data_IF_242158094759
#
_entry.id   IF_242158094759
#
_cell.length_a   1.000
_cell.length_b   1.000
_cell.length_c   1.000
_cell.angle_alpha   90.00
_cell.angle_beta   90.00
_cell.angle_gamma   90.00
#
_symmetry.space_group_name_H-M   'P 1'
#
loop_
_entity.id
_entity.type
_entity.pdbx_description
1 polymer ?
#
# COMPACT_ATOMS: atom_id res chain seq x y z
N UNK A 1 11.29 25.69 -18.30
CA UNK A 1 10.87 25.60 -16.88
C UNK A 1 10.40 23.98 -17.58
N UNK A 2 11.08 22.96 -15.79
CA UNK A 2 11.06 21.34 -16.09
C UNK A 2 9.18 21.30 -15.79
N UNK A 3 9.04 20.36 -16.42
CA UNK A 3 7.65 20.15 -16.37
C UNK A 3 7.51 19.63 -14.41
N UNK A 4 6.64 19.70 -13.85
CA UNK A 4 6.34 18.69 -12.64
C UNK A 4 6.15 17.38 -12.63
N UNK A 5 6.89 16.41 -12.10
CA UNK A 5 6.08 15.12 -12.29
C UNK A 5 5.78 14.73 -11.02
N UNK A 6 4.16 14.32 -11.28
CA UNK A 6 3.39 13.97 -10.79
C UNK A 6 3.86 12.39 -10.23
N UNK A 7 3.73 12.22 -8.71
CA UNK A 7 4.46 10.77 -8.16
C UNK A 7 3.20 10.36 -7.30
N UNK A 8 2.71 9.26 -7.13
CA UNK A 8 1.73 8.56 -6.43
C UNK A 8 2.64 7.43 -5.72
N UNK A 9 2.29 7.83 -4.05
CA UNK A 9 3.37 7.22 -3.27
C UNK A 9 2.58 6.32 -2.41
N UNK A 10 2.01 4.80 -2.21
CA UNK A 10 1.10 4.71 -1.08
C UNK A 10 2.17 3.88 -0.34
N UNK A 11 1.91 4.28 1.03
CA UNK A 11 2.51 3.62 2.29
C UNK A 11 2.81 3.22 2.82
N UNK A 12 2.71 2.09 2.81
CA UNK A 12 1.68 0.78 3.52
C UNK A 12 3.04 0.34 4.48
N UNK A 13 2.05 -0.56 5.56
CA UNK A 13 2.51 -1.26 6.62
C UNK A 13 4.14 -2.08 5.96
N UNK A 14 3.19 -3.38 4.91
CA UNK A 14 3.93 -4.08 4.44
C UNK A 14 4.85 -4.16 3.54
N UNK A 15 4.13 -3.31 2.53
CA UNK A 15 5.04 -2.62 1.51
C UNK A 15 4.80 -1.18 0.80
N UNK A 16 5.88 -0.52 0.58
CA UNK A 16 5.92 0.39 -0.08
C UNK A 16 4.98 0.70 -2.00
N UNK A 17 4.20 1.26 -2.46
CA UNK A 17 3.68 1.38 -3.73
C UNK A 17 4.13 2.21 -4.49
N UNK A 18 4.21 2.42 -5.41
CA UNK A 18 3.95 3.19 -6.86
C UNK A 18 3.32 3.07 -7.57
N UNK A 19 2.77 3.83 -8.88
CA UNK A 19 2.52 3.41 -10.23
C UNK A 19 3.05 1.97 -10.55
N UNK A 20 4.26 1.94 -10.79
CA UNK A 20 4.60 0.76 -11.48
C UNK A 20 5.85 0.14 -10.59
N UNK A 21 5.85 0.08 -9.23
CA UNK A 21 6.71 -0.36 -8.16
C UNK A 21 5.93 -1.19 -6.74
N UNK A 22 6.32 -1.74 -6.47
CA UNK A 22 6.03 -1.99 -5.00
C UNK A 22 7.10 -2.92 -4.20
N UNK A 23 7.73 -2.95 -3.16
CA UNK A 23 8.96 -3.35 -2.08
C UNK A 23 8.58 -3.43 -1.40
N UNK A 24 9.10 -4.05 0.01
CA UNK A 24 8.78 -4.08 1.53
C UNK A 24 9.11 -2.96 2.19
N UNK A 25 8.02 -2.85 3.03
CA UNK A 25 8.27 -1.49 3.75
C UNK A 25 9.45 -1.81 4.99
N UNK A 26 10.81 -1.66 4.30
CA UNK A 26 11.88 -2.28 5.51
C UNK A 26 12.79 -1.13 4.99
N UNK A 27 13.42 -0.70 5.83
CA UNK A 27 14.86 0.17 5.67
C UNK A 27 15.95 -0.19 7.49
N UNK A 28 17.54 -0.48 6.72
CA UNK A 28 18.60 -0.73 7.56
C UNK A 28 19.72 -0.09 7.16
N UNK A 29 19.65 0.50 8.28
CA UNK A 29 20.96 1.69 8.29
C UNK A 29 21.98 0.94 8.49
N UNK A 30 23.29 2.01 7.13
CA UNK A 30 24.56 0.81 8.01
C UNK A 30 25.53 2.27 8.10
N UNK A 31 26.36 2.47 8.59
CA UNK A 31 27.66 3.36 9.23
C UNK A 31 28.59 3.81 7.62
N UNK A 32 28.97 2.53 7.20
CA UNK A 32 29.95 2.29 5.46
C UNK A 32 29.14 1.92 4.77
N UNK A 33 29.13 1.97 3.30
CA UNK A 33 29.06 2.10 2.36
C UNK A 33 28.75 0.25 2.65
N UNK A 34 27.60 -0.41 1.69
CA UNK A 34 27.10 -1.44 1.75
C UNK A 34 28.18 -2.82 0.66
N UNK A 35 28.64 -3.84 0.39
CA UNK A 35 29.18 -4.67 -0.64
C UNK A 35 28.22 -4.71 -1.56
N UNK A 36 26.72 -4.26 -1.97
CA UNK A 36 25.89 -3.87 -3.43
C UNK A 36 25.19 -2.91 -2.70
N UNK A 37 25.34 -1.99 -4.57
CA UNK A 37 24.72 -1.15 -4.72
C UNK A 37 23.16 -1.29 -4.87
N UNK A 38 22.66 -2.33 -4.83
CA UNK A 38 21.06 -2.29 -5.28
C UNK A 38 20.29 -2.30 -3.97
N UNK A 39 19.44 -1.41 -4.30
CA UNK A 39 18.39 -1.22 -3.61
C UNK A 39 18.83 -0.49 -2.06
N UNK A 40 20.29 0.88 -2.39
CA UNK A 40 20.60 1.15 -1.50
C UNK A 40 20.78 2.56 -1.84
N UNK A 41 19.95 3.34 -0.64
CA UNK A 41 20.28 4.74 -0.34
C UNK A 41 21.15 5.63 0.35
N UNK A 42 21.64 6.71 -0.45
CA UNK A 42 22.80 7.20 0.48
C UNK A 42 22.30 8.85 0.72
N UNK A 43 22.02 9.12 2.37
CA UNK A 43 21.01 10.28 2.52
C UNK A 43 21.90 10.90 3.26
N UNK A 44 22.24 12.26 3.68
CA UNK A 44 22.77 12.66 4.92
C UNK A 44 23.89 12.06 5.11
N UNK A 45 24.95 11.62 4.18
CA UNK A 45 26.67 10.67 5.00
C UNK A 45 25.60 9.67 5.16
N UNK A 46 24.63 8.62 5.30
CA UNK A 46 24.62 7.80 5.83
C UNK A 46 23.58 6.91 4.85
N UNK A 47 23.73 5.47 4.78
CA UNK A 47 23.70 3.99 3.72
C UNK A 47 22.67 3.86 4.43
N UNK A 48 21.31 3.72 3.92
CA UNK A 48 20.42 2.81 3.80
C UNK A 48 20.30 1.47 2.64
N UNK A 49 19.95 0.41 3.24
CA UNK A 49 19.30 -0.90 2.35
C UNK A 49 17.86 -0.80 2.54
N UNK A 50 16.88 -0.82 1.25
CA UNK A 50 15.51 -0.18 1.03
C UNK A 50 15.07 -1.40 1.03
N UNK A 51 13.60 -1.81 1.50
CA UNK A 51 13.25 -3.26 1.45
C UNK A 51 13.95 -4.06 2.36
N UNK A 52 14.96 -3.76 2.76
CA UNK A 52 15.33 -4.82 4.25
C UNK A 52 14.68 -4.97 5.37
N UNK A 53 15.05 -5.91 6.25
CA UNK A 53 14.46 -5.45 7.26
C UNK A 53 12.49 -5.66 7.66
N UNK A 54 12.61 -5.32 8.65
CA UNK A 54 11.14 -5.08 8.61
C UNK A 54 10.76 -3.70 10.09
N UNK A 55 10.11 -2.62 9.34
CA UNK A 55 9.86 -1.59 10.19
C UNK A 55 8.84 -1.71 10.77
N UNK A 56 9.08 -1.37 12.54
CA UNK A 56 8.28 -1.22 13.63
C UNK A 56 6.65 -0.94 13.69
N UNK A 57 5.87 -1.45 14.00
CA UNK A 57 4.47 -1.01 13.95
C UNK A 57 4.57 0.19 14.50
N UNK A 58 4.24 1.74 13.87
CA UNK A 58 4.16 2.72 14.24
C UNK A 58 2.41 3.52 13.94
N UNK A 59 2.05 3.62 14.62
CA UNK A 59 0.82 4.84 14.30
C UNK A 59 0.71 5.54 13.40
N UNK A 60 1.61 6.18 13.69
CA UNK A 60 2.19 7.87 13.24
C UNK A 60 3.64 7.30 12.47
N UNK A 61 3.11 7.49 11.11
CA UNK A 61 4.21 7.08 10.05
C UNK A 61 5.54 8.47 10.39
N UNK A 62 5.15 9.60 10.91
CA UNK A 62 6.01 10.86 11.04
C UNK A 62 6.46 10.84 12.16
N UNK A 63 7.10 10.00 12.30
CA UNK A 63 7.43 9.80 13.76
C UNK A 63 9.13 9.44 13.72
N UNK A 64 9.32 8.84 12.62
CA UNK A 64 10.68 8.35 12.34
C UNK A 64 11.14 8.91 11.08
N UNK A 65 12.24 8.98 10.47
CA UNK A 65 12.70 9.81 9.19
C UNK A 65 12.07 7.78 7.74
N UNK A 66 12.45 7.07 8.54
CA UNK A 66 12.07 6.10 7.74
C UNK A 66 11.20 6.26 6.35
N UNK A 67 9.87 6.31 6.59
CA UNK A 67 8.99 6.59 5.67
C UNK A 67 9.49 7.52 4.66
N UNK A 68 10.05 8.48 5.10
CA UNK A 68 10.64 9.68 4.16
C UNK A 68 11.77 9.07 3.20
N UNK A 69 12.47 8.44 3.99
CA UNK A 69 14.29 8.21 2.88
C UNK A 69 13.21 6.78 2.39
N UNK A 70 12.02 5.93 2.89
CA UNK A 70 11.39 5.16 1.54
C UNK A 70 10.88 5.93 0.30
N UNK A 71 10.31 7.30 0.85
CA UNK A 71 9.64 7.92 -0.45
C UNK A 71 10.81 8.08 -1.11
N UNK A 72 11.69 8.79 -0.27
CA UNK A 72 13.01 9.49 -1.87
C UNK A 72 13.34 7.93 -2.81
N UNK A 73 13.57 7.21 -1.99
CA UNK A 73 13.73 5.63 -3.47
C UNK A 73 12.63 5.11 -3.74
N UNK A 74 11.52 5.48 -3.83
CA UNK A 74 10.31 5.34 -4.37
C UNK A 74 10.13 6.40 -5.39
N UNK A 75 10.79 7.81 -5.37
CA UNK A 75 10.87 8.45 -6.39
C UNK A 75 12.24 8.66 -7.48
N UNK A 76 12.92 8.01 -6.54
CA UNK A 76 14.26 7.16 -7.50
C UNK A 76 14.07 6.27 -8.64
N UNK A 77 13.23 5.24 -8.26
CA UNK A 77 12.72 4.40 -8.81
C UNK A 77 11.81 4.67 -10.07
N UNK A 78 10.90 5.67 -9.53
CA UNK A 78 9.80 6.18 -10.46
C UNK A 78 10.67 7.01 -11.71
N UNK A 79 11.16 8.19 -11.06
CA UNK A 79 12.22 8.58 -12.31
C UNK A 79 12.84 7.80 -13.25
N UNK A 80 13.66 6.92 -12.79
CA UNK A 80 14.40 5.93 -13.34
C UNK A 80 13.57 5.15 -14.68
N UNK A 81 12.45 4.81 -13.80
CA UNK A 81 11.32 4.31 -14.88
C UNK A 81 10.53 5.04 -16.40
N UNK A 82 10.95 6.09 -15.33
CA UNK A 82 9.98 7.01 -16.63
C UNK A 82 10.86 7.23 -17.81
N UNK A 83 12.34 7.26 -17.47
CA UNK A 83 13.93 8.08 -17.88
C UNK A 83 13.72 9.57 -18.28
N UNK A 84 12.81 9.64 -16.76
CA UNK A 84 13.07 11.07 -16.57
C UNK A 84 14.28 11.67 -16.10
N UNK A 85 14.37 12.88 -15.74
CA UNK A 85 15.95 13.75 -15.50
C UNK A 85 16.34 13.22 -13.55
N UNK A 86 17.04 13.36 -13.03
CA UNK A 86 17.56 12.88 -12.30
C UNK A 86 17.31 14.04 -11.18
N UNK A 87 17.57 15.52 -11.69
CA UNK A 87 17.14 17.02 -11.40
C UNK A 87 15.99 16.77 -11.51
N UNK A 88 14.54 16.94 -11.02
CA UNK A 88 13.31 17.13 -10.86
C UNK A 88 12.31 17.82 -10.33
N UNK A 89 11.43 18.86 -9.94
CA UNK A 89 10.25 18.88 -9.35
C UNK A 89 9.22 18.30 -9.65
N UNK A 90 8.57 17.97 -8.01
CA UNK A 90 7.70 16.71 -7.90
C UNK A 90 6.55 17.30 -7.08
N UNK A 91 5.57 16.94 -7.88
CA UNK A 91 4.21 17.24 -6.81
C UNK A 91 4.32 15.60 -6.52
N UNK A 92 4.33 15.51 -5.31
CA UNK A 92 4.01 14.06 -4.40
C UNK A 92 2.57 13.40 -4.11
N UNK A 93 1.92 12.93 -4.89
CA UNK A 93 0.44 12.86 -4.30
C UNK A 93 0.56 11.28 -3.32
N UNK A 94 -0.12 11.02 -2.32
CA UNK A 94 0.06 10.13 -0.74
C UNK A 94 -1.08 10.08 -0.49
N UNK A 95 -1.49 8.98 0.29
CA UNK A 95 -2.76 8.41 1.00
C UNK A 95 -2.42 8.33 2.23
N UNK A 96 -3.82 9.03 3.28
CA UNK A 96 -3.70 8.23 4.60
C UNK A 96 -5.26 6.93 4.65
N UNK A 97 -5.29 6.30 6.09
CA UNK A 97 -6.55 6.13 6.15
C UNK A 97 -7.47 7.14 6.27
N UNK A 98 -8.98 6.62 5.87
CA UNK A 98 -9.92 8.01 5.51
C UNK A 98 -10.25 7.87 7.12
N UNK A 99 -10.12 6.93 8.12
CA UNK A 99 -10.73 7.17 9.74
C UNK A 99 -9.95 8.14 10.35
N UNK A 100 -8.63 8.01 9.98
CA UNK A 100 -7.35 9.33 10.70
C UNK A 100 -7.42 10.31 9.79
N UNK A 101 -7.59 10.49 8.55
CA UNK A 101 -7.03 11.64 7.09
C UNK A 101 -7.29 13.47 8.06
N UNK A 102 -8.30 13.39 8.83
CA UNK A 102 -8.81 14.73 9.37
C UNK A 102 -7.45 15.16 10.11
N UNK A 103 -7.27 14.29 11.37
CA UNK A 103 -6.47 14.76 12.24
C UNK A 103 -4.76 14.39 11.53
N UNK A 104 -4.38 13.62 11.12
CA UNK A 104 -3.14 13.60 10.55
C UNK A 104 -2.92 13.83 9.10
N UNK A 105 -3.39 14.47 8.23
CA UNK A 105 -3.32 15.55 7.06
C UNK A 105 -2.38 16.23 7.28
N UNK A 106 -1.98 17.01 8.61
CA UNK A 106 -0.72 18.35 8.11
C UNK A 106 0.14 18.33 8.68
N UNK A 107 0.11 17.15 9.51
CA UNK A 107 1.55 16.76 10.03
C UNK A 107 2.28 15.61 8.86
N UNK A 108 1.74 14.63 8.10
CA UNK A 108 1.94 13.88 6.58
C UNK A 108 2.66 15.07 6.12
N UNK A 109 1.47 16.11 5.61
CA UNK A 109 1.87 16.72 4.72
C UNK A 109 3.53 17.76 4.66
N UNK A 110 3.55 18.03 6.28
CA UNK A 110 4.50 18.57 6.46
C UNK A 110 5.61 17.77 6.76
N UNK A 111 5.70 16.66 7.25
CA UNK A 111 6.70 15.66 7.12
C UNK A 111 7.50 15.29 5.88
N UNK A 112 6.55 15.07 4.41
CA UNK A 112 6.46 15.05 3.15
C UNK A 112 7.28 15.75 2.11
N UNK A 113 6.48 17.27 2.75
CA UNK A 113 6.77 18.58 2.13
C UNK A 113 8.01 19.29 2.29
N UNK A 114 8.60 18.98 3.68
CA UNK A 114 9.54 19.62 4.55
C UNK A 114 9.73 21.07 4.31
N UNK A 115 10.61 21.71 4.04
CA UNK A 115 10.49 23.47 3.40
C UNK A 115 10.39 23.45 1.65
N UNK A 116 10.64 22.52 0.67
CA UNK A 116 10.40 22.30 -0.70
C UNK A 116 12.07 22.64 -1.14
N UNK A 117 13.05 22.86 -0.25
CA UNK A 117 14.42 22.78 -0.80
C UNK A 117 14.53 21.46 -1.29
N UNK A 118 16.01 21.57 -2.52
CA UNK A 118 16.39 20.61 -2.86
C UNK A 118 16.49 19.53 -2.17
N UNK A 119 16.71 18.20 -2.17
CA UNK A 119 16.95 17.45 -1.86
C UNK A 119 18.03 16.35 -2.76
N UNK A 120 19.12 16.63 -2.30
CA UNK A 120 20.19 15.47 -3.09
C UNK A 120 20.36 14.34 -1.95
N UNK A 121 20.47 13.48 -2.84
CA UNK A 121 20.46 11.66 -2.33
C UNK A 121 21.41 11.13 -3.47
N UNK A 122 21.55 10.05 -3.15
CA UNK A 122 21.97 8.72 -4.16
C UNK A 122 20.97 7.40 -3.83
N UNK A 123 20.63 7.00 -5.06
CA UNK A 123 19.82 5.64 -4.69
C UNK A 123 20.34 4.80 -6.03
N UNK A 124 21.34 3.50 -5.81
CA UNK A 124 21.40 2.64 -6.69
C UNK A 124 22.85 3.18 -7.11
N UNK A 125 23.44 3.78 -6.13
CA UNK A 125 25.12 4.51 -7.33
C UNK A 125 24.97 5.98 -8.16
N UNK A 126 23.37 6.22 -8.46
CA UNK A 126 22.83 7.29 -9.10
C UNK A 126 22.67 8.23 -8.22
N UNK A 127 23.18 9.95 -9.29
CA UNK A 127 22.61 10.97 -8.30
C UNK A 127 21.56 11.41 -8.52
N UNK A 128 20.30 12.05 -7.62
CA UNK A 128 19.07 12.62 -7.41
C UNK A 128 19.53 14.25 -6.83
N UNK A 129 18.69 14.66 -7.65
CA UNK A 129 17.94 16.02 -6.62
C UNK A 129 16.77 16.34 -7.22
N UNK A 130 15.75 15.56 -6.19
CA UNK A 130 14.75 16.25 -5.83
C UNK A 130 14.36 17.81 -5.20
N UNK A 131 13.03 18.32 -6.09
CA UNK A 131 12.32 19.28 -5.17
C UNK A 131 11.01 18.73 -5.10
N UNK A 132 10.22 18.71 -3.59
CA UNK A 132 9.33 18.64 -3.72
C UNK A 132 8.23 19.66 -3.63
N UNK A 133 7.51 19.96 -4.51
CA UNK A 133 7.16 21.35 -5.22
C UNK A 133 5.60 21.38 -3.99
N UNK A 134 5.34 20.10 -4.02
CA UNK A 134 3.65 20.23 -3.48
C UNK A 134 3.58 18.48 -3.25
N UNK A 135 2.62 18.28 -2.22
CA UNK A 135 1.94 17.49 -1.28
C UNK A 135 0.43 17.16 -1.53
N UNK A 136 -0.07 16.71 -2.23
CA UNK A 136 -1.04 16.10 -2.33
C UNK A 136 -1.56 14.75 -1.46
N UNK A 137 -2.31 15.11 -0.22
CA UNK A 137 -2.67 13.44 0.36
C UNK A 137 -4.44 13.33 0.00
N UNK A 138 -4.79 12.08 0.05
CA UNK A 138 -6.16 11.48 -0.60
C UNK A 138 -6.27 10.28 0.38
N UNK A 139 -7.60 9.98 0.79
CA UNK A 139 -7.80 8.84 1.20
C UNK A 139 -7.65 7.44 1.11
N UNK A 140 -6.97 6.72 1.29
CA UNK A 140 -6.87 5.20 0.79
C UNK A 140 -8.10 4.44 0.91
N UNK A 141 -7.98 3.24 -0.31
CA UNK A 141 -9.12 2.74 -0.97
C UNK A 141 -10.34 3.41 -1.60
N UNK A 142 -10.73 5.02 -1.29
CA UNK A 142 -11.52 5.67 -2.18
C UNK A 142 -10.57 6.42 -3.39
N UNK A 143 -9.58 6.91 -3.22
CA UNK A 143 -8.73 7.05 -4.70
C UNK A 143 -8.59 5.82 -5.87
N UNK A 144 -8.42 5.04 -4.81
CA UNK A 144 -8.14 3.31 -5.83
C UNK A 144 -9.65 3.38 -6.32
N UNK A 145 -10.41 3.02 -5.92
CA UNK A 145 -11.88 3.17 -6.40
C UNK A 145 -12.36 3.94 -7.23
N UNK A 146 -12.28 5.18 -7.55
CA UNK A 146 -12.47 5.90 -8.19
C UNK A 146 -12.28 5.71 -9.48
N UNK A 147 -11.01 4.81 -9.64
CA UNK A 147 -10.74 4.62 -10.79
C UNK A 147 -11.60 3.14 -11.33
N UNK A 148 -12.19 3.13 -11.04
CA UNK A 148 -13.20 1.56 -11.30
C UNK A 148 -14.84 2.42 -11.08
N UNK A 149 -15.37 2.08 -12.25
CA UNK A 149 -16.52 2.57 -12.52
C UNK A 149 -18.06 1.22 -12.25
N UNK A 150 -17.54 -0.31 -12.92
CA UNK A 150 -18.52 -1.04 -12.50
C UNK A 150 -19.66 -1.29 -11.63
N UNK A 151 -19.10 -1.35 -10.43
CA UNK A 151 -19.86 -0.94 -9.07
C UNK A 151 -20.22 0.19 -8.23
N UNK A 152 -19.51 1.10 -9.03
CA UNK A 152 -19.88 2.49 -8.25
C UNK A 152 -21.53 3.10 -8.96
N UNK A 153 -21.61 2.95 -9.34
CA UNK A 153 -23.08 2.85 -9.99
C UNK A 153 -24.51 2.29 -8.96
N UNK A 154 -23.61 1.63 -8.50
CA UNK A 154 -24.96 0.77 -7.18
C UNK A 154 -24.84 2.04 -6.21
N UNK A 155 -25.60 2.35 -5.79
CA UNK A 155 -26.84 3.45 -4.44
C UNK A 155 -25.75 3.13 -3.20
N UNK A 156 -25.31 1.96 -3.14
CA UNK A 156 -24.27 1.71 -1.49
C UNK A 156 -23.24 0.58 -2.06
N UNK A 157 -22.28 0.35 -1.58
CA UNK A 157 -21.04 -0.09 -2.14
C UNK A 157 -19.68 -0.20 -0.37
N UNK A 158 -19.76 -1.51 -0.37
CA UNK A 158 -18.68 -1.62 0.81
C UNK A 158 -17.20 -1.51 -0.22
N UNK A 159 -16.57 -0.90 0.20
CA UNK A 159 -14.96 -0.95 0.15
C UNK A 159 -13.83 -1.41 0.77
N UNK A 160 -13.45 -2.37 0.80
CA UNK A 160 -12.32 -3.23 1.83
C UNK A 160 -10.84 -3.23 1.48
N UNK A 161 -10.02 -2.16 2.01
CA UNK A 161 -8.86 -1.91 1.44
C UNK A 161 -8.28 -2.94 2.33
N UNK A 162 -7.60 -3.74 1.89
CA UNK A 162 -6.79 -5.19 2.67
C UNK A 162 -5.23 -4.86 2.74
N UNK A 163 -5.20 -3.92 3.76
CA UNK A 163 -3.28 -3.42 3.67
C UNK A 163 -2.57 -4.90 4.58
N UNK A 164 -1.35 -3.96 5.21
CA UNK A 164 -0.48 -4.96 5.75
C UNK A 164 -1.11 -5.25 6.93
N UNK A 165 -1.43 -4.25 7.78
CA UNK A 165 -1.48 -4.42 9.12
C UNK A 165 -2.98 -4.01 9.38
N UNK A 166 -3.72 -2.63 8.59
CA UNK A 166 -5.27 -3.13 8.82
C UNK A 166 -5.89 -3.70 7.28
N UNK A 167 -7.49 -3.35 7.98
CA UNK A 167 -8.16 -3.32 6.74
C UNK A 167 -8.84 -2.34 7.54
N UNK A 168 -9.05 -1.40 5.97
CA UNK A 168 -9.73 -0.22 6.19
C UNK A 168 -10.91 -0.49 5.37
N UNK A 169 -12.40 0.23 6.58
CA UNK A 169 -13.26 0.10 5.82
C UNK A 169 -14.38 0.83 5.45
N UNK A 170 -15.19 1.34 4.11
CA UNK A 170 -16.02 2.13 3.82
C UNK A 170 -17.47 1.49 3.13
N UNK A 171 -18.31 2.47 3.57
CA UNK A 171 -19.35 2.52 2.33
C UNK A 171 -19.51 3.55 1.76
N UNK A 172 -19.43 3.59 0.81
CA UNK A 172 -19.75 4.73 -0.18
C UNK A 172 -21.33 4.75 -0.62
N UNK A 173 -22.19 5.26 -0.45
CA UNK A 173 -23.41 6.10 -0.85
C UNK A 173 -23.53 6.68 -2.04
N UNK A 174 -24.10 6.46 -3.28
CA UNK A 174 -23.50 6.95 -4.36
C UNK A 174 -22.33 8.01 -4.63
N UNK A 175 -21.44 6.65 -4.29
CA UNK A 175 -20.44 7.07 -5.21
C UNK A 175 -19.18 8.27 -3.74
N UNK A 176 -19.94 8.54 -2.60
CA UNK A 176 -19.66 8.86 -1.70
C UNK A 176 -19.16 8.51 -0.62
N UNK A 177 -17.98 8.79 0.16
CA UNK A 177 -17.76 7.96 1.50
C UNK A 177 -18.68 8.38 2.32
N UNK A 178 -19.19 7.29 3.14
CA UNK A 178 -20.09 7.57 4.29
C UNK A 178 -19.30 7.48 5.49
N UNK A 179 -19.32 8.68 6.48
CA UNK A 179 -17.85 9.02 7.54
C UNK A 179 -18.19 7.77 8.50
N UNK A 180 -19.85 8.07 8.68
CA UNK A 180 -20.27 6.69 9.77
C UNK A 180 -19.93 5.30 9.82
N UNK A 181 -19.22 4.82 8.47
CA UNK A 181 -19.82 3.77 8.22
C UNK A 181 -18.07 3.08 8.01
N UNK A 182 -16.79 4.23 8.59
CA UNK A 182 -15.62 4.01 8.33
C UNK A 182 -14.98 2.90 9.46
N UNK A 183 -14.19 2.01 9.60
CA UNK A 183 -13.80 1.28 10.48
C UNK A 183 -12.13 1.22 10.35
N UNK A 184 -11.79 0.65 10.66
CA UNK A 184 -10.05 0.48 10.78
C UNK A 184 -9.81 -0.97 11.66
N UNK A 185 -9.75 -2.11 11.05
CA UNK A 185 -9.66 -3.20 11.35
C UNK A 185 -8.08 -3.78 11.77
N UNK A 186 -7.93 -3.97 12.66
CA UNK A 186 -6.17 -5.11 12.84
C UNK A 186 -6.01 -6.61 12.50
N UNK A 187 -6.58 -6.44 11.18
CA UNK A 187 -6.47 -7.38 10.79
C UNK A 187 -6.02 -7.78 9.24
N UNK A 188 -4.55 -6.76 9.11
CA UNK A 188 -4.12 -7.27 7.81
C UNK A 188 -3.07 -8.23 7.52
N UNK A 189 -2.61 -8.57 6.63
CA UNK A 189 -2.02 -9.70 5.98
C UNK A 189 -0.68 -9.90 6.70
N UNK A 190 0.07 -9.21 7.46
CA UNK A 190 0.69 -9.40 8.23
C UNK A 190 0.43 -10.30 9.57
N UNK A 191 -0.78 -10.61 10.13
CA UNK A 191 -1.08 -11.16 11.08
C UNK A 191 -1.89 -12.18 10.54
N UNK A 192 -2.55 -12.72 9.05
CA UNK A 192 -2.29 -14.34 8.34
C UNK A 192 -1.40 -14.76 7.84
N UNK A 193 0.35 -13.93 7.63
CA UNK A 193 1.19 -14.65 7.82
C UNK A 193 1.86 -15.22 9.21
N UNK A 194 1.61 -14.67 9.92
CA UNK A 194 2.11 -14.89 11.31
C UNK A 194 1.48 -16.22 11.77
N UNK A 195 0.25 -15.98 11.71
CA UNK A 195 -0.93 -17.08 12.01
C UNK A 195 -0.43 -18.49 11.08
N UNK A 196 -0.23 -18.23 10.03
CA UNK A 196 0.47 -19.49 8.93
C UNK A 196 2.10 -20.05 9.09
N UNK A 197 3.11 -18.87 9.75
CA UNK A 197 4.05 -19.30 9.78
C UNK A 197 4.54 -20.16 11.19
N UNK A 198 3.59 -19.73 12.21
CA UNK A 198 2.87 -20.43 13.59
C UNK A 198 2.69 -21.66 13.44
N UNK A 199 1.83 -22.04 12.53
CA UNK A 199 1.08 -23.29 11.89
C UNK A 199 2.03 -24.32 11.20
N UNK A 200 2.84 -23.86 10.19
CA UNK A 200 3.88 -24.72 9.74
C UNK A 200 4.69 -24.69 10.58
N UNK A 201 5.39 -24.39 11.31
CA UNK A 201 6.21 -24.25 12.35
C UNK A 201 5.92 -25.63 13.38
N UNK A 202 4.59 -25.47 13.65
CA UNK A 202 3.79 -26.45 15.04
C UNK A 202 4.06 -27.91 14.16
N UNK A 203 3.72 -27.70 12.37
CA UNK A 203 2.91 -29.13 12.05
C UNK A 203 4.64 -29.79 11.49
N UNK A 204 5.11 -29.50 11.78
CA UNK A 204 6.60 -29.79 10.50
C UNK A 204 7.67 -28.99 11.26
N UNK A 205 8.36 -28.44 11.94
CA UNK A 205 9.48 -27.72 12.89
C UNK A 205 9.81 -26.77 11.61
N UNK A 206 9.48 -26.73 10.98
CA UNK A 206 9.36 -25.61 9.55
C UNK A 206 9.52 -23.96 10.01
N UNK A 207 11.00 -23.18 10.08
CA UNK A 207 10.43 -21.49 9.82
C UNK A 207 10.37 -21.28 8.69
N UNK A 208 9.67 -20.69 7.96
CA UNK A 208 9.23 -19.95 6.74
C UNK A 208 9.17 -18.27 6.87
N UNK A 209 9.89 -17.76 5.67
CA UNK A 209 10.12 -16.06 5.52
C UNK A 209 8.49 -16.33 4.65
N UNK A 210 8.27 -14.76 5.36
CA UNK A 210 6.85 -14.31 4.59
C UNK A 210 6.94 -14.06 2.83
N UNK A 211 8.16 -13.74 1.98
CA UNK A 211 8.44 -13.91 1.00
C UNK A 211 7.56 -15.91 0.51
N UNK A 212 8.37 -16.96 1.60
CA UNK A 212 7.63 -18.48 0.81
C UNK A 212 6.21 -18.61 1.02
N UNK A 213 5.76 -18.22 2.02
CA UNK A 213 4.47 -18.05 2.27
C UNK A 213 3.54 -17.27 1.57
N UNK A 214 3.60 -15.83 1.00
CA UNK A 214 3.32 -15.02 -0.19
C UNK A 214 3.02 -15.95 -1.56
N UNK A 215 4.56 -16.44 -1.49
CA UNK A 215 4.50 -16.98 -3.09
C UNK A 215 3.87 -18.05 -3.47
N UNK A 216 3.31 -19.09 -1.96
CA UNK A 216 2.57 -20.33 -1.91
C UNK A 216 0.87 -19.75 -2.23
N UNK A 217 0.85 -18.67 -1.31
CA UNK A 217 -0.64 -18.28 -1.70
C UNK A 217 -1.05 -17.68 -3.23
N UNK A 218 0.23 -17.06 -3.62
CA UNK A 218 0.20 -16.66 -5.17
C UNK A 218 0.24 -17.84 -6.15
N UNK A 219 -0.08 -19.04 -5.97
CA UNK A 219 0.54 -20.29 -6.08
C UNK A 219 2.14 -20.47 -6.97
N UNK A 220 2.59 -19.74 -6.50
CA UNK A 220 3.85 -19.91 -7.38
C UNK A 220 5.56 -20.56 -6.80
N UNK A 221 4.73 -21.62 -5.64
CA UNK A 221 5.50 -22.10 -5.12
C UNK A 221 6.19 -23.39 -5.66
N UNK A 222 6.90 -23.59 -6.73
CA UNK A 222 7.42 -24.44 -7.28
C UNK A 222 8.23 -25.14 -6.44
N UNK A 223 8.71 -26.61 -6.25
CA UNK A 223 9.38 -27.16 -5.18
C UNK A 223 8.76 -27.52 -3.77
N UNK A 224 7.64 -27.09 -3.41
CA UNK A 224 7.45 -27.04 -1.80
C UNK A 224 6.22 -28.38 -1.79
N UNK A 225 6.73 -28.96 -0.32
CA UNK A 225 6.18 -29.86 -0.01
C UNK A 225 4.50 -29.39 -0.18
N UNK A 226 3.60 -30.58 -0.90
CA UNK A 226 1.86 -30.41 -1.00
C UNK A 226 1.59 -30.39 0.02
N UNK A 227 1.63 -30.74 1.81
CA UNK A 227 1.47 -31.09 2.77
C UNK A 227 1.68 -29.63 3.48
N UNK A 228 2.52 -29.27 2.93
CA UNK A 228 2.83 -27.61 3.91
C UNK A 228 1.98 -26.47 3.01
N UNK A 229 1.82 -26.81 1.58
CA UNK A 229 1.01 -26.04 1.08
C UNK A 229 -0.31 -25.99 1.02
N UNK A 230 -1.10 -27.60 1.28
CA UNK A 230 -2.71 -27.47 1.94
C UNK A 230 -2.52 -26.89 3.68
N UNK A 231 -1.78 -27.08 4.20
CA UNK A 231 -1.70 -26.13 5.23
C UNK A 231 -1.73 -24.32 5.47
N UNK A 232 -0.85 -23.92 4.03
CA UNK A 232 -0.89 -22.25 4.24
C UNK A 232 -2.58 -22.39 3.43
N UNK A 233 -2.75 -22.88 2.47
CA UNK A 233 -4.56 -22.31 2.17
C UNK A 233 -5.33 -22.89 2.87
N UNK A 234 -5.36 -23.97 4.31
CA UNK A 234 -6.53 -23.90 4.77
C UNK A 234 -5.99 -22.46 5.66
N UNK A 235 -4.83 -22.63 6.28
CA UNK A 235 -4.87 -21.22 7.01
C UNK A 235 -5.76 -19.74 6.33
N UNK A 236 -4.84 -19.61 5.11
CA UNK A 236 -5.36 -18.50 4.45
C UNK A 236 -7.06 -18.66 4.37
N UNK A 237 -7.87 -19.46 4.07
CA UNK A 237 -9.13 -19.46 4.07
C UNK A 237 -9.91 -19.15 5.33
N UNK A 238 -9.03 -20.13 6.85
CA UNK A 238 -9.72 -19.35 7.64
C UNK A 238 -10.09 -18.29 7.83
N UNK A 239 -8.60 -17.58 7.47
CA UNK A 239 -8.25 -15.79 7.73
C UNK A 239 -9.43 -15.27 6.73
N UNK A 240 -9.37 -15.68 5.80
CA UNK A 240 -10.17 -15.03 4.65
C UNK A 240 -11.82 -15.00 5.83
N UNK A 241 -12.47 -16.22 5.67
CA UNK A 241 -13.54 -16.38 6.42
C UNK A 241 -13.87 -15.00 7.63
N UNK A 242 -12.74 -15.52 8.66
CA UNK A 242 -12.69 -14.64 9.92
C UNK A 242 -12.21 -12.83 9.29
N UNK A 243 -11.85 -12.59 8.54
CA UNK A 243 -11.90 -11.22 8.30
C UNK A 243 -13.61 -10.68 7.81
N UNK A 244 -14.16 -11.96 6.59
CA UNK A 244 -15.38 -11.59 6.50
C UNK A 244 -16.11 -11.44 7.43
N UNK A 245 -16.35 -12.13 8.76
CA UNK A 245 -17.35 -12.09 9.72
C UNK A 245 -16.81 -10.77 10.40
N UNK A 246 -15.43 -10.76 10.67
CA UNK A 246 -15.32 -9.34 11.04
C UNK A 246 -16.26 -7.78 10.49
N UNK A 247 -15.68 -8.05 8.84
CA UNK A 247 -16.45 -6.82 8.15
C UNK A 247 -17.64 -6.99 8.79
N UNK A 248 -19.05 -7.75 8.43
CA UNK A 248 -20.00 -8.20 8.87
C UNK A 248 -20.40 -7.70 10.24
N UNK A 249 -19.70 -7.78 11.28
CA UNK A 249 -19.71 -7.43 12.56
C UNK A 249 -19.94 -6.17 12.82
N UNK A 250 -18.93 -5.36 12.04
CA UNK A 250 -18.75 -4.43 11.96
C UNK A 250 -19.86 -2.84 11.56
N UNK A 251 -20.95 -3.69 10.96
CA UNK A 251 -22.24 -2.96 10.59
C UNK A 251 -21.94 -3.09 9.39
N UNK A 252 -21.17 -3.67 8.15
CA UNK A 252 -21.07 -3.79 6.87
C UNK A 252 -21.66 -5.14 5.89
N UNK A 253 -22.77 -5.46 5.93
CA UNK A 253 -22.89 -6.54 5.59
C UNK A 253 -23.18 -6.83 3.76
N UNK A 254 -21.58 -7.91 3.40
CA UNK A 254 -21.35 -7.81 2.32
C UNK A 254 -22.44 -9.00 1.64
N UNK A 255 -23.07 -9.57 2.82
CA UNK A 255 -24.19 -10.20 1.92
C UNK A 255 -25.66 -9.50 1.02
N UNK A 256 -25.59 -8.39 1.70
CA UNK A 256 -26.62 -7.73 0.97
C UNK A 256 -26.10 -6.43 0.39
N UNK A 257 -25.17 -6.20 0.37
CA UNK A 257 -24.27 -5.56 -0.32
C UNK A 257 -23.32 -5.24 -1.17
N UNK A 258 -22.99 -5.08 -2.48
CA UNK A 258 -21.96 -5.18 -3.16
C UNK A 258 -20.55 -4.75 -2.62
N UNK A 259 -19.78 -5.83 -3.03
CA UNK A 259 -18.30 -5.03 -2.09
C UNK A 259 -16.72 -5.49 -2.95
N UNK A 260 -15.97 -4.68 -3.10
CA UNK A 260 -15.04 -4.42 -3.27
C UNK A 260 -13.68 -4.53 -2.39
N UNK A 261 -13.13 -5.39 -2.95
CA UNK A 261 -11.88 -6.13 -2.17
C UNK A 261 -10.76 -5.70 -2.80
N UNK A 262 -9.82 -4.63 -2.49
CA UNK A 262 -8.68 -4.35 -2.93
C UNK A 262 -7.42 -4.50 -2.18
N UNK A 263 -6.00 -3.54 -1.58
CA UNK A 263 -4.55 -3.54 -1.62
C UNK A 263 -4.02 -5.09 -1.65
N UNK A 264 -3.02 -4.97 -0.97
CA UNK A 264 -2.22 -6.17 -1.31
C UNK A 264 -2.59 -7.76 -0.70
N UNK A 265 -3.29 -7.57 0.11
CA UNK A 265 -3.85 -8.30 1.14
C UNK A 265 -5.34 -9.36 0.17
N UNK A 266 -6.12 -8.28 -0.54
CA UNK A 266 -7.14 -8.57 -1.47
C UNK A 266 -6.50 -9.91 -2.48
N UNK A 267 -5.45 -9.32 -2.86
CA UNK A 267 -4.45 -10.13 -3.70
C UNK A 267 -3.92 -11.38 -3.55
N UNK A 268 -3.55 -11.42 -2.32
CA UNK A 268 -3.28 -12.50 -2.02
C UNK A 268 -4.25 -13.82 -1.44
N UNK A 269 -5.57 -12.94 -1.17
CA UNK A 269 -6.54 -13.97 -0.42
C UNK A 269 -7.61 -13.90 -1.34
N UNK A 270 -7.49 -13.62 -2.81
CA UNK A 270 -7.84 -13.66 -3.98
C UNK A 270 -9.09 -14.68 -4.33
N UNK A 271 -8.28 -16.16 -4.16
CA UNK A 271 -8.70 -17.54 -3.88
C UNK A 271 -9.73 -17.61 -3.10
N UNK A 272 -9.31 -17.51 -2.04
CA UNK A 272 -10.18 -17.66 -0.68
C UNK A 272 -11.27 -16.73 -0.61
N UNK A 273 -11.36 -15.38 -0.90
CA UNK A 273 -11.81 -15.06 -1.07
C UNK A 273 -13.50 -15.04 -2.04
N UNK A 274 -12.96 -15.45 -3.50
CA UNK A 274 -13.67 -15.82 -4.01
C UNK A 274 -14.63 -16.87 -4.17
N UNK A 275 -14.27 -17.58 -3.50
CA UNK A 275 -14.30 -19.38 -2.57
C UNK A 275 -15.60 -19.03 -1.76
N UNK A 276 -15.57 -18.12 -1.04
CA UNK A 276 -16.75 -18.10 -0.18
C UNK A 276 -17.54 -17.42 -0.59
N UNK A 277 -18.54 -18.75 0.01
CA UNK A 277 -20.46 -18.35 -0.36
C UNK A 277 -21.15 -17.19 0.30
N UNK A 278 -22.38 -17.01 -0.21
CA UNK A 278 -22.79 -15.66 0.60
C UNK A 278 -22.69 -14.19 0.05
N UNK A 279 -21.31 -13.96 -0.66
CA UNK A 279 -20.74 -12.61 -0.58
C UNK A 279 -22.13 -12.17 -1.91
N UNK A 280 -22.17 -10.70 -1.88
CA UNK A 280 -22.77 -10.32 -2.64
C UNK A 280 -22.83 -9.55 -3.60
N UNK A 281 -22.26 -9.90 -4.96
CA UNK A 281 -21.29 -9.16 -5.86
C UNK A 281 -20.29 -8.85 -5.89
N UNK A 282 -19.31 -9.82 -5.11
CA UNK A 282 -18.05 -9.50 -4.86
C UNK A 282 -17.40 -9.11 -5.81
N UNK A 283 -16.21 -7.36 -6.04
CA UNK A 283 -15.34 -7.01 -6.92
C UNK A 283 -13.72 -7.51 -6.41
N UNK A 284 -13.02 -8.43 -6.57
CA UNK A 284 -11.70 -8.51 -6.11
C UNK A 284 -10.41 -7.92 -6.83
N UNK A 285 -10.10 -6.85 -6.46
CA UNK A 285 -9.02 -5.73 -7.82
C UNK A 285 -7.98 -6.67 -7.18
N UNK A 286 -6.85 -6.76 -8.07
CA UNK A 286 -5.85 -7.84 -7.31
C UNK A 286 -4.60 -6.29 -8.18
N UNK A 287 -4.62 -5.79 -8.55
CA UNK A 287 -3.60 -4.61 -8.62
C UNK A 287 -3.39 -4.18 -7.62
N UNK A 288 -1.93 -4.25 -6.95
CA UNK A 288 -1.26 -3.46 -5.64
C UNK A 288 -1.29 -2.15 -5.44
N UNK A 289 -1.22 -1.64 -6.79
CA UNK A 289 -1.02 -0.39 -6.95
C UNK A 289 -2.05 1.03 -7.30
N UNK A 290 -3.09 0.35 -7.33
CA UNK A 290 -4.35 1.28 -7.40
C UNK A 290 -4.51 2.20 -6.41
N UNK A 291 -4.23 2.01 -5.16
CA UNK A 291 -3.89 3.52 -4.25
C UNK A 291 -3.05 4.39 -5.01
N UNK A 292 -1.57 4.08 -5.14
CA UNK A 292 -0.94 5.01 -5.87
C UNK A 292 -1.30 5.83 -7.25
N UNK A 293 -2.10 4.90 -8.14
CA UNK A 293 -2.53 4.74 -9.41
C UNK A 293 -3.60 6.00 -9.62
N UNK A 294 -4.74 5.76 -8.23
CA UNK A 294 -5.75 6.89 -7.67
C UNK A 294 -5.07 8.29 -7.13
N UNK A 295 -4.21 8.42 -6.50
CA UNK A 295 -3.34 9.69 -6.51
C UNK A 295 -2.98 10.71 -7.69
N UNK A 296 -2.76 9.62 -8.25
CA UNK A 296 -1.66 10.36 -9.58
C UNK A 296 -2.93 10.67 -10.38
N UNK A 297 -3.86 10.02 -10.37
CA UNK A 297 -4.94 10.32 -11.04
C UNK A 297 -5.89 11.77 -10.85
N UNK A 298 -6.24 11.62 -9.55
CA UNK A 298 -6.99 12.54 -8.72
C UNK A 298 -6.09 14.13 -9.02
N UNK A 299 -4.86 13.79 -8.92
CA UNK A 299 -3.85 15.27 -8.98
C UNK A 299 -4.15 15.69 -10.33
N UNK A 300 -4.18 14.88 -11.30
CA UNK A 300 -4.05 15.30 -13.22
C UNK A 300 -5.44 15.88 -13.27
N UNK A 301 -6.68 15.07 -12.23
CA UNK A 301 -8.10 16.08 -12.71
C UNK A 301 -8.31 16.98 -12.02
N UNK A 302 -7.47 17.50 -10.79
CA UNK A 302 -7.56 18.91 -10.17
C UNK A 302 -6.72 19.97 -11.06
N UNK A 303 -5.38 19.60 -11.74
CA UNK A 303 -5.05 20.63 -12.69
C UNK A 303 -6.05 20.93 -13.80
N UNK A 304 -6.55 20.00 -14.31
CA UNK A 304 -7.32 20.25 -15.57
C UNK A 304 -8.66 20.85 -15.02
N UNK A 305 -8.82 20.92 -14.14
CA UNK A 305 -10.57 21.59 -13.57
C UNK A 305 -10.37 23.61 -12.89
N UNK A 306 -8.68 23.42 -12.66
CA UNK A 306 -8.50 25.23 -12.41
C UNK A 306 -8.19 25.53 -14.47
N UNK A 307 -7.65 24.81 -14.99
CA UNK A 307 -7.74 25.48 -16.74
C UNK A 307 -8.94 25.61 -16.92
N UNK A 308 -10.13 25.26 -16.63
CA UNK A 308 -10.91 25.24 -17.26
C UNK A 308 -12.34 26.79 -16.77
N UNK A 309 -11.71 26.89 -15.75
CA UNK A 309 -12.48 28.66 -15.30
C UNK A 309 -12.21 29.38 -15.41
N UNK A 310 -11.10 30.06 -16.48
CA UNK A 310 -10.63 30.96 -17.02
C UNK A 310 -11.43 31.70 -18.16
#
# INVERSE_FOLDING_TARGET
MNDVIVIGVDHGYAAMKTVHFSFPTGLVEYEHEPYTQKDVLEYGGRYYVVGSGRQPLQRDKTQTEDYYLLTLAAIAKELEHRGAEHTASIHLAAGLPLTSFGRDKKSCRSYLYRDGSAIPFRYEGQDYTVTIQEVSLFPQGYAAVLTQTELLDEPSVIVADIGGWTVDLMRLDNRIPNAASCRSLELGMIRCVDEISEQVRRLFGLSMTTAQIESALRGSSGGMDERIRAVIHTQAGKYARNLLSAVTESGLDIRAMPAIFLGGGAALLKRHLSATDGLCRPLILDDVSLNAKGYERLVGQMSRGVGNGR
#
